data_IF_156216648673
#
_entry.id   IF_156216648673
#
_cell.length_a   1.000
_cell.length_b   1.000
_cell.length_c   1.000
_cell.angle_alpha   90.00
_cell.angle_beta   90.00
_cell.angle_gamma   90.00
#
_symmetry.space_group_name_H-M   'P 1'
#
loop_
_entity.id
_entity.type
_entity.pdbx_description
1 polymer ?
#
# COMPACT_ATOMS: atom_id res chain seq x y z
N UNK A 1 5.61 -12.82 -12.27
CA UNK A 1 5.13 -14.18 -12.67
C UNK A 1 4.42 -13.94 -14.23
N UNK A 2 4.73 -13.55 -15.23
CA UNK A 2 3.35 -13.45 -16.39
C UNK A 2 3.38 -14.33 -16.75
N UNK A 3 3.94 -15.67 -16.16
CA UNK A 3 3.51 -17.20 -16.51
C UNK A 3 2.28 -17.98 -15.88
N UNK A 4 2.34 -16.97 -15.23
CA UNK A 4 1.07 -17.73 -14.46
C UNK A 4 -0.37 -16.34 -14.24
N UNK A 5 -0.01 -15.41 -14.12
CA UNK A 5 -0.54 -13.89 -14.59
C UNK A 5 -1.12 -13.66 -15.68
N UNK A 6 -1.91 -13.71 -16.31
CA UNK A 6 -2.10 -13.26 -17.78
C UNK A 6 -2.25 -11.40 -17.69
N UNK A 7 -3.38 -11.11 -16.68
CA UNK A 7 -3.33 -9.88 -16.31
C UNK A 7 -3.75 -9.40 -14.84
N UNK A 8 -3.64 -7.82 -14.47
CA UNK A 8 -4.05 -7.65 -13.41
C UNK A 8 -4.60 -6.32 -13.10
N UNK A 9 -5.87 -6.21 -12.56
CA UNK A 9 -6.19 -5.12 -12.41
C UNK A 9 -6.22 -4.87 -10.58
N UNK A 10 -5.91 -3.25 -10.68
CA UNK A 10 -5.57 -2.69 -9.26
C UNK A 10 -6.46 -1.47 -8.98
N UNK A 11 -7.45 -1.19 -7.68
CA UNK A 11 -8.30 -0.10 -7.74
C UNK A 11 -7.87 0.09 -6.21
N UNK A 12 -7.19 1.55 -6.27
CA UNK A 12 -7.19 2.15 -5.78
C UNK A 12 -5.71 1.75 -4.56
N UNK A 13 -4.98 0.70 -5.59
CA UNK A 13 -3.60 0.25 -4.49
C UNK A 13 -2.65 1.54 -3.91
N UNK A 14 -1.92 1.20 -2.83
CA UNK A 14 -0.97 1.62 -2.31
C UNK A 14 0.31 2.22 -3.07
N UNK A 15 0.84 3.33 -3.81
CA UNK A 15 1.25 3.39 -4.60
C UNK A 15 2.39 5.35 -4.03
N UNK A 16 3.42 5.14 -3.66
CA UNK A 16 4.19 5.80 -3.62
C UNK A 16 4.31 6.27 -1.99
N UNK A 17 4.46 5.54 -1.38
CA UNK A 17 4.53 5.49 0.34
C UNK A 17 4.80 6.55 1.17
N UNK A 18 5.91 7.96 0.24
CA UNK A 18 6.04 8.60 0.68
C UNK A 18 4.63 9.27 1.31
N UNK A 19 3.62 9.21 0.34
CA UNK A 19 2.11 10.04 0.39
C UNK A 19 0.99 9.11 0.60
N UNK A 20 1.10 7.99 0.61
CA UNK A 20 0.44 6.64 1.68
C UNK A 20 0.64 6.24 2.91
N UNK A 21 2.17 6.15 3.05
CA UNK A 21 1.88 5.69 4.35
C UNK A 21 2.52 6.61 5.50
N UNK A 22 3.71 7.28 5.21
CA UNK A 22 4.26 8.29 6.19
C UNK A 22 3.27 9.56 6.48
N UNK A 23 2.12 9.92 5.91
CA UNK A 23 1.01 10.65 6.82
C UNK A 23 0.28 10.35 8.23
N UNK A 24 0.27 8.58 8.18
CA UNK A 24 -0.38 8.12 8.89
C UNK A 24 0.87 7.89 9.96
N UNK A 25 1.71 7.52 10.14
CA UNK A 25 2.99 7.74 11.14
C UNK A 25 2.70 8.39 12.68
N UNK A 26 2.38 9.64 12.04
CA UNK A 26 2.24 10.86 13.28
C UNK A 26 0.95 9.90 14.40
N UNK A 27 -0.34 9.72 13.79
CA UNK A 27 -1.31 9.08 14.39
C UNK A 27 -1.15 7.65 14.93
N UNK A 28 -0.18 6.65 14.51
CA UNK A 28 0.41 5.40 14.93
C UNK A 28 1.07 5.32 15.98
N UNK A 29 2.10 7.22 15.86
CA UNK A 29 3.28 7.30 16.80
C UNK A 29 2.04 7.28 18.38
N UNK A 30 1.39 8.69 18.15
CA UNK A 30 0.20 9.24 19.09
C UNK A 30 -0.09 7.97 20.02
N UNK A 31 -0.71 6.57 19.24
CA UNK A 31 -1.58 5.92 19.45
C UNK A 31 -0.68 4.99 20.31
N UNK A 32 0.17 4.75 19.93
CA UNK A 32 1.41 3.52 20.44
C UNK A 32 1.91 4.06 21.93
N UNK A 33 2.23 5.68 22.07
CA UNK A 33 3.05 6.16 23.40
C UNK A 33 1.86 5.90 24.59
N UNK A 34 0.09 5.37 23.97
CA UNK A 34 -0.58 5.15 25.22
C UNK A 34 -0.26 3.82 25.78
N UNK A 35 0.60 2.76 25.33
CA UNK A 35 1.37 1.56 25.51
C UNK A 35 3.04 1.55 26.05
N UNK A 36 3.60 2.77 26.27
CA UNK A 36 5.02 3.14 26.34
C UNK A 36 5.86 2.78 24.76
N UNK A 37 5.01 2.93 23.89
CA UNK A 37 5.61 2.90 22.39
C UNK A 37 5.90 1.04 22.15
N UNK A 38 4.81 0.03 23.09
CA UNK A 38 5.35 -1.18 22.81
C UNK A 38 4.20 -1.91 21.47
N UNK A 39 4.02 -2.17 20.48
CA UNK A 39 3.21 -3.11 19.75
C UNK A 39 2.56 -3.74 20.46
N UNK A 40 3.16 -4.74 21.03
CA UNK A 40 2.84 -6.07 21.55
C UNK A 40 1.94 -6.14 22.78
N UNK A 41 1.90 -4.87 23.42
CA UNK A 41 1.13 -4.18 24.26
C UNK A 41 -0.32 -3.83 23.90
N UNK A 42 -0.04 -2.69 22.81
CA UNK A 42 -1.16 -2.41 21.98
C UNK A 42 -2.04 -3.48 21.27
N UNK A 43 -1.12 -4.71 20.40
CA UNK A 43 -2.17 -5.83 20.17
C UNK A 43 -2.77 -6.48 20.97
N UNK A 44 -2.20 -6.84 22.15
CA UNK A 44 -3.08 -7.50 23.34
C UNK A 44 -4.12 -6.75 23.92
N UNK A 45 -4.11 -5.40 23.68
CA UNK A 45 -5.35 -4.39 24.11
C UNK A 45 -6.37 -4.80 22.84
N UNK A 46 -6.34 -5.07 21.62
CA UNK A 46 -7.00 -4.54 20.66
C UNK A 46 -7.52 -5.78 20.67
N UNK A 47 -7.20 -7.07 20.83
CA UNK A 47 -7.78 -8.22 20.80
C UNK A 47 -8.60 -8.67 21.91
N UNK A 48 -8.76 -7.62 22.69
CA UNK A 48 -10.28 -7.62 24.00
C UNK A 48 -11.24 -6.70 23.59
N UNK A 49 -10.80 -5.63 22.83
CA UNK A 49 -11.45 -4.34 22.58
C UNK A 49 -12.82 -4.96 21.46
N UNK A 50 -14.27 -4.78 22.01
CA UNK A 50 -15.82 -4.65 21.17
C UNK A 50 -15.27 -3.67 20.16
N UNK A 51 -14.85 -2.46 20.10
CA UNK A 51 -15.42 -1.18 19.08
C UNK A 51 -13.90 -0.95 19.03
N UNK A 52 -13.18 -0.62 17.79
CA UNK A 52 -12.20 -0.21 17.46
C UNK A 52 -12.26 1.67 17.14
N UNK A 53 -11.42 2.41 17.34
CA UNK A 53 -11.46 3.56 16.90
C UNK A 53 -10.59 3.82 15.50
N UNK A 54 -10.74 5.32 14.60
CA UNK A 54 -10.18 5.19 13.33
C UNK A 54 -8.65 4.98 13.65
N UNK A 55 -8.13 5.85 14.59
CA UNK A 55 -6.79 5.33 15.02
C UNK A 55 -6.26 4.11 15.41
N UNK A 56 -6.82 3.22 16.20
CA UNK A 56 -6.82 1.63 16.32
C UNK A 56 -6.53 1.04 14.77
N UNK A 57 -7.70 1.35 14.56
CA UNK A 57 -7.42 0.67 12.95
C UNK A 57 -5.96 0.95 12.01
N UNK A 58 -6.21 2.33 12.09
CA UNK A 58 -4.95 2.62 11.02
C UNK A 58 -3.69 2.51 11.96
N UNK A 59 -3.45 2.81 13.63
CA UNK A 59 -2.08 2.16 13.90
C UNK A 59 -2.18 0.22 13.47
N UNK A 60 -3.25 -0.19 13.31
CA UNK A 60 -3.21 -1.41 13.08
C UNK A 60 -2.78 -1.94 11.97
N UNK A 61 -3.07 -1.39 10.90
CA UNK A 61 -2.57 -1.43 9.84
C UNK A 61 -1.52 -1.03 9.67
N UNK A 62 -0.99 0.01 10.16
CA UNK A 62 0.84 0.47 10.26
C UNK A 62 1.55 -0.50 10.83
N UNK A 63 1.10 -1.10 11.68
CA UNK A 63 1.73 -2.63 12.53
C UNK A 63 1.53 -3.52 11.04
N UNK A 64 0.43 -3.63 10.79
CA UNK A 64 0.43 -4.83 9.68
C UNK A 64 1.52 -4.93 8.39
N UNK A 65 1.55 -3.62 8.29
CA UNK A 65 2.44 -3.47 7.08
C UNK A 65 3.92 -2.98 7.67
N UNK A 66 4.50 -2.88 8.89
CA UNK A 66 5.74 -3.09 9.44
C UNK A 66 5.84 -3.96 9.21
N UNK A 67 5.11 -5.50 9.75
CA UNK A 67 5.07 -6.80 9.35
C UNK A 67 5.81 -7.64 8.36
N UNK A 68 5.03 -6.64 6.89
CA UNK A 68 5.32 -7.55 5.89
C UNK A 68 6.11 -6.56 5.20
N UNK A 69 6.55 -5.86 5.15
CA UNK A 69 7.85 -4.85 4.64
C UNK A 69 9.05 -4.96 5.01
N UNK A 70 8.94 -5.47 6.45
CA UNK A 70 10.74 -5.39 7.10
C UNK A 70 10.03 -6.42 8.56
N UNK A 71 10.16 -7.62 8.20
CA UNK A 71 9.85 -8.41 9.21
C UNK A 71 11.31 -8.71 9.90
N UNK A 72 11.14 -8.87 11.39
CA UNK A 72 12.12 -9.66 11.67
C UNK A 72 12.35 -10.74 11.45
N UNK A 73 12.67 -11.82 11.07
CA UNK A 73 12.96 -13.04 10.57
C UNK A 73 13.65 -13.89 11.84
N UNK A 74 13.74 -13.11 12.58
CA UNK A 74 14.88 -13.85 13.43
C UNK A 74 13.53 -14.06 15.37
N UNK A 75 13.09 -13.05 14.90
CA UNK A 75 11.98 -13.06 16.58
C UNK A 75 10.46 -12.47 15.46
N UNK A 76 9.94 -13.61 15.16
CA UNK A 76 8.63 -13.11 14.25
C UNK A 76 7.70 -12.33 14.95
N UNK A 77 7.50 -12.45 16.27
CA UNK A 77 6.36 -11.44 17.17
C UNK A 77 7.04 -10.22 17.73
N UNK A 78 7.87 -9.99 16.97
CA UNK A 78 8.28 -8.42 17.16
C UNK A 78 8.28 -7.67 15.69
N UNK A 79 7.20 -6.92 15.88
CA UNK A 79 7.31 -5.49 15.07
C UNK A 79 8.27 -5.02 14.55
N UNK A 80 8.95 -4.54 13.60
CA UNK A 80 10.12 -3.43 13.35
C UNK A 80 9.33 -2.51 12.75
N UNK A 81 9.27 -1.28 13.62
CA UNK A 81 8.88 0.06 13.22
C UNK A 81 9.67 1.06 12.28
N UNK A 82 8.72 1.94 10.88
CA UNK A 82 10.00 2.79 10.27
C UNK A 82 10.62 3.80 10.85
N UNK A 83 9.79 4.18 12.10
CA UNK A 83 10.25 5.39 13.44
C UNK A 83 10.28 4.69 14.35
N UNK A 84 11.21 5.56 15.42
CA UNK A 84 11.07 5.41 16.73
C UNK A 84 9.62 5.61 17.54
N UNK A 85 8.88 4.95 18.33
CA UNK A 85 8.07 4.82 18.70
C UNK A 85 7.68 6.16 19.77
N UNK A 86 8.89 6.68 20.25
CA UNK A 86 8.66 7.80 21.69
C UNK A 86 9.57 9.27 20.93
N UNK A 87 9.57 9.03 20.10
CA UNK A 87 10.48 10.37 19.24
C UNK A 87 9.47 10.73 18.06
N UNK A 88 8.92 10.04 16.78
CA UNK A 88 8.64 9.71 16.12
C UNK A 88 9.82 10.31 14.56
N UNK A 89 10.63 9.87 15.43
CA UNK A 89 12.29 9.84 14.53
C UNK A 89 11.99 8.78 13.35
N UNK A 90 11.98 8.95 11.62
CA UNK A 90 11.29 8.40 10.96
C UNK A 90 13.28 7.58 10.81
N UNK A 91 13.42 6.14 11.12
CA UNK A 91 14.32 5.05 11.00
C UNK A 91 14.71 4.85 9.84
N UNK A 92 15.55 5.83 9.03
CA UNK A 92 15.80 5.67 7.51
C UNK A 92 16.07 3.91 6.87
N UNK A 93 17.09 3.08 7.91
CA UNK A 93 17.55 2.22 7.05
C UNK A 93 16.05 1.05 6.80
N UNK A 94 15.14 1.10 8.28
CA UNK A 94 13.49 0.84 7.42
C UNK A 94 12.57 1.12 7.15
N UNK A 95 13.01 2.06 6.81
CA UNK A 95 12.08 3.21 5.58
C UNK A 95 12.46 2.61 4.11
N UNK A 96 13.65 2.52 4.21
CA UNK A 96 14.44 1.93 3.01
C UNK A 96 13.54 0.60 2.48
N UNK A 97 13.95 -0.04 3.68
CA UNK A 97 13.16 -1.76 3.33
C UNK A 97 11.50 -1.34 2.89
N UNK A 98 10.90 -0.69 3.54
CA UNK A 98 9.38 -0.56 3.29
C UNK A 98 9.23 0.42 1.59
N UNK A 99 10.42 1.36 1.31
CA UNK A 99 10.29 1.86 -0.26
C UNK A 99 10.69 0.50 -1.06
N UNK A 100 11.42 -0.78 -0.82
CA UNK A 100 11.39 -1.63 -1.74
C UNK A 100 10.43 -2.61 -2.24
N UNK A 101 9.10 -2.07 -1.68
CA UNK A 101 7.65 -2.95 -1.84
C UNK A 101 6.80 -1.77 -2.50
N UNK A 102 7.76 -0.51 -2.52
CA UNK A 102 6.55 0.40 -3.47
C UNK A 102 6.38 0.29 -4.89
N UNK A 103 5.66 -0.04 -5.07
CA UNK A 103 5.48 -0.02 -6.80
C UNK A 103 6.33 0.85 -7.62
N UNK A 104 6.11 2.19 -7.11
CA UNK A 104 6.86 3.39 -8.12
C UNK A 104 8.72 2.49 -7.90
N UNK A 105 9.42 2.03 -7.25
CA UNK A 105 10.41 2.04 -6.56
C UNK A 105 10.76 0.55 -7.41
N UNK A 106 9.57 -0.39 -7.63
CA UNK A 106 9.46 -1.99 -8.24
C UNK A 106 9.61 -1.58 -9.72
N UNK A 107 8.82 -0.85 -10.46
CA UNK A 107 8.83 -0.61 -11.54
C UNK A 107 9.88 -1.15 -12.90
N UNK A 108 10.96 -0.08 -12.17
CA UNK A 108 12.21 -0.74 -13.03
C UNK A 108 12.59 -1.72 -13.36
N UNK A 109 12.81 -2.63 -11.96
CA UNK A 109 13.34 -3.71 -12.13
C UNK A 109 12.56 -4.95 -12.52
N UNK A 110 11.16 -4.85 -12.59
CA UNK A 110 10.21 -5.35 -13.24
C UNK A 110 9.77 -5.50 -14.84
N UNK A 111 10.05 -4.71 -15.62
CA UNK A 111 10.12 -3.63 -16.78
C UNK A 111 9.70 -4.75 -17.68
N UNK A 112 10.17 -5.99 -17.91
CA UNK A 112 10.24 -7.47 -18.60
C UNK A 112 9.13 -8.20 -18.38
N UNK A 113 8.97 -8.71 -16.88
CA UNK A 113 7.76 -9.03 -16.57
C UNK A 113 6.34 -8.34 -16.51
N UNK A 114 6.43 -6.79 -16.53
CA UNK A 114 4.89 -6.28 -16.74
C UNK A 114 4.86 -6.20 -18.50
N UNK A 115 6.02 -5.92 -19.15
CA UNK A 115 5.30 -5.89 -20.74
C UNK A 115 5.08 -7.09 -21.34
N UNK A 116 5.47 -8.28 -21.01
CA UNK A 116 4.16 -9.58 -20.41
C UNK A 116 3.16 -10.02 -20.40
N UNK A 117 2.72 -8.97 -19.38
CA UNK A 117 1.01 -9.04 -19.04
C UNK A 117 0.07 -8.50 -20.18
N UNK A 118 -0.77 -9.28 -20.49
CA UNK A 118 -1.95 -9.11 -21.63
C UNK A 118 -2.97 -7.60 -21.32
N UNK A 119 -2.71 -7.45 -19.44
CA UNK A 119 -3.22 -6.52 -19.75
C UNK A 119 -3.37 -6.24 -17.91
N UNK A 120 -2.72 -5.01 -18.01
CA UNK A 120 -2.42 -3.89 -16.69
C UNK A 120 -2.99 -2.83 -16.53
N UNK A 121 -4.38 -3.44 -15.70
CA UNK A 121 -5.19 -1.91 -15.54
C UNK A 121 -5.16 -1.27 -14.25
N UNK A 122 -5.00 -0.08 -13.52
CA UNK A 122 -5.23 0.54 -12.93
C UNK A 122 -6.11 1.74 -12.20
N UNK A 123 -6.69 1.74 -11.48
CA UNK A 123 -7.75 3.05 -11.15
C UNK A 123 -7.02 3.84 -9.77
N UNK A 124 -7.78 4.59 -9.45
CA UNK A 124 -8.48 5.48 -8.48
C UNK A 124 -9.09 6.80 -8.46
N UNK A 125 -9.77 6.43 -7.21
CA UNK A 125 -10.87 8.09 -6.99
C UNK A 125 -9.67 9.54 -7.48
N UNK A 126 -10.13 10.28 -7.56
CA UNK A 126 -9.80 11.70 -7.78
C UNK A 126 -9.59 12.42 -6.66
N UNK A 127 -10.56 12.10 -5.28
CA UNK A 127 -10.82 12.72 -4.50
C UNK A 127 -10.45 11.77 -3.12
N UNK A 128 -9.63 10.42 -3.78
CA UNK A 128 -8.80 9.39 -2.61
C UNK A 128 -8.03 10.22 -1.47
N UNK A 129 -9.37 9.84 -0.31
CA UNK A 129 -8.82 10.21 1.49
C UNK A 129 -7.10 9.99 1.98
N UNK A 130 -6.90 8.65 1.25
CA UNK A 130 -5.52 8.57 1.56
C UNK A 130 -4.27 9.03 0.73
N UNK A 131 -4.91 9.58 -0.84
CA UNK A 131 -3.84 10.45 -1.32
C UNK A 131 -3.16 9.70 -2.53
N UNK A 132 -3.62 8.50 -2.69
CA UNK A 132 -3.41 7.27 -3.62
C UNK A 132 -3.37 7.23 -4.74
N UNK A 133 -4.40 8.49 -5.61
CA UNK A 133 -4.26 9.41 -6.96
C UNK A 133 -2.92 10.13 -7.29
N UNK A 134 -1.92 10.56 -6.21
CA UNK A 134 -0.84 10.78 -6.61
C UNK A 134 0.10 9.83 -7.11
N UNK A 135 -0.13 8.72 -6.06
CA UNK A 135 0.83 7.66 -6.36
C UNK A 135 0.74 6.77 -7.72
N UNK A 136 -0.77 6.70 -8.46
CA UNK A 136 -0.94 6.49 -9.06
C UNK A 136 -0.69 6.64 -10.43
N UNK A 137 -0.82 8.23 -10.74
CA UNK A 137 -0.44 9.21 -11.88
C UNK A 137 1.39 9.00 -12.23
N UNK A 138 1.89 9.27 -10.97
CA UNK A 138 3.69 9.08 -10.63
C UNK A 138 3.65 7.74 -11.57
N UNK A 139 2.97 6.35 -10.81
CA UNK A 139 3.12 4.81 -11.70
C UNK A 139 2.72 5.06 -13.46
N UNK A 140 1.80 5.49 -13.71
CA UNK A 140 1.05 6.12 -15.05
C UNK A 140 2.43 6.58 -15.61
N UNK A 141 3.14 7.55 -15.33
CA UNK A 141 3.62 8.25 -15.67
C UNK A 141 5.01 7.27 -15.84
N UNK A 142 5.62 6.58 -14.79
CA UNK A 142 6.78 6.11 -14.99
C UNK A 142 6.59 4.74 -16.00
N UNK A 143 5.50 4.09 -16.03
CA UNK A 143 4.88 2.91 -16.93
C UNK A 143 5.26 3.96 -18.56
N UNK A 144 4.60 4.58 -18.86
CA UNK A 144 4.51 5.52 -19.97
C UNK A 144 6.40 5.56 -20.34
N UNK A 145 6.94 6.24 -19.41
CA UNK A 145 8.96 6.63 -19.48
C UNK A 145 9.42 5.00 -19.74
N UNK A 146 9.11 4.06 -19.43
CA UNK A 146 9.29 2.96 -19.31
C UNK A 146 8.90 1.60 -20.54
N UNK A 147 8.09 2.34 -21.39
CA UNK A 147 7.00 1.87 -22.56
C UNK A 147 7.06 0.54 -22.06
N UNK A 148 5.83 0.15 -20.88
CA UNK A 148 4.92 -0.88 -20.22
C UNK A 148 3.68 -0.53 -20.49
N UNK A 149 2.97 -1.33 -21.88
CA UNK A 149 1.52 -1.36 -22.00
C UNK A 149 0.66 -1.22 -20.64
N UNK A 150 0.04 -0.22 -20.17
CA UNK A 150 -1.18 -0.14 -19.00
C UNK A 150 -2.32 0.94 -19.47
N UNK A 151 -3.54 0.41 -18.70
CA UNK A 151 -4.75 1.44 -18.81
C UNK A 151 -4.84 2.16 -17.41
N UNK A 152 -4.72 2.86 -17.31
CA UNK A 152 -4.85 4.24 -16.00
C UNK A 152 -5.92 4.91 -16.04
N UNK A 153 -7.14 4.71 -15.20
CA UNK A 153 -8.11 5.76 -14.92
C UNK A 153 -8.39 6.50 -13.96
N UNK A 154 -8.60 7.74 -13.94
CA UNK A 154 -9.28 8.07 -12.40
C UNK A 154 -10.96 8.51 -12.95
N UNK A 155 -11.47 7.86 -11.51
CA UNK A 155 -13.08 8.62 -11.75
C UNK A 155 -13.24 9.71 -10.55
N UNK A 156 -14.31 10.16 -10.39
CA UNK A 156 -14.63 11.11 -9.81
C UNK A 156 -15.81 10.94 -8.14
N UNK A 157 -15.06 10.01 -7.64
CA UNK A 157 -15.16 9.45 -5.81
C UNK A 157 -14.01 9.16 -5.49
N UNK A 158 -14.35 8.82 -3.92
CA UNK A 158 -13.14 8.82 -2.70
C UNK A 158 -12.69 7.09 -2.75
N UNK A 159 -11.83 6.96 -1.77
CA UNK A 159 -11.32 5.64 -1.80
C UNK A 159 -12.83 4.36 -1.43
N UNK A 160 -13.92 5.02 -0.80
CA UNK A 160 -14.80 4.46 -0.11
C UNK A 160 -16.09 3.60 -0.93
N UNK A 161 -16.47 1.99 -0.84
CA UNK A 161 -17.48 1.57 -1.81
C UNK A 161 -17.27 1.87 -3.14
N UNK A 162 -16.05 1.37 -3.53
CA UNK A 162 -15.53 1.65 -5.38
C UNK A 162 -15.95 0.33 -5.62
N UNK A 163 -16.36 -0.79 -5.04
CA UNK A 163 -16.67 -1.79 -5.95
C UNK A 163 -17.27 -2.22 -7.35
N UNK A 164 -17.54 -0.97 -7.66
CA UNK A 164 -18.74 -0.82 -9.16
C UNK A 164 -17.87 -0.65 -9.76
N UNK A 165 -16.29 -0.33 -9.69
CA UNK A 165 -15.09 -0.41 -10.68
C UNK A 165 -14.79 -1.63 -10.97
N UNK A 166 -15.31 -3.04 -10.35
CA UNK A 166 -15.20 -4.20 -11.10
C UNK A 166 -16.04 -4.36 -12.25
N UNK A 167 -16.83 -3.33 -13.03
CA UNK A 167 -17.86 -3.71 -13.23
C UNK A 167 -16.89 -3.06 -14.63
N UNK A 168 -16.35 -2.11 -14.69
CA UNK A 168 -15.33 -2.25 -15.35
C UNK A 168 -13.92 -2.95 -15.86
N UNK A 169 -13.15 -3.91 -14.79
CA UNK A 169 -12.29 -4.19 -15.13
C UNK A 169 -12.40 -5.82 -14.78
N UNK A 170 -13.48 -6.24 -14.50
CA UNK A 170 -13.66 -7.79 -14.66
C UNK A 170 -14.07 -7.79 -16.63
N UNK A 171 -14.79 -6.90 -17.27
CA UNK A 171 -14.87 -7.07 -18.73
C UNK A 171 -13.79 -7.28 -19.24
N UNK A 172 -12.72 -5.72 -18.73
CA UNK A 172 -11.38 -5.75 -19.69
C UNK A 172 -10.99 -6.77 -19.21
N UNK A 173 -10.87 -7.61 -18.37
CA UNK A 173 -9.73 -9.14 -18.02
C UNK A 173 -10.18 -10.11 -18.86
N UNK A 174 -11.53 -9.94 -18.83
CA UNK A 174 -12.26 -11.01 -19.73
C UNK A 174 -12.21 -11.25 -21.01
N UNK A 175 -12.02 -10.41 -21.76
CA UNK A 175 -11.98 -9.69 -22.95
C UNK A 175 -9.94 -9.99 -23.49
N UNK A 176 -9.43 -9.71 -22.33
CA UNK A 176 -8.14 -9.62 -22.62
C UNK A 176 -7.57 -10.92 -22.88
N UNK A 177 -8.40 -12.28 -21.65
CA UNK A 177 -7.63 -13.18 -21.15
C UNK A 177 -8.27 -14.31 -22.28
N UNK A 178 -9.40 -13.87 -22.61
CA UNK A 178 -9.83 -15.05 -23.58
C UNK A 178 -9.46 -15.20 -24.87
#
# INVERSE_FOLDING_TARGET
>A
HPDVWGGIACHSGDMYFPYACLPDFPMAIDTLRRFEGNPAAFLKKMRTKIKLRGSDIMTLMILALAAFYDPDLENPDRIQLPFDARTGELIDERWQQWLRWDPIQMAEDHVDNLKKLKCLFFDCGSRDQYRLHHGARILAQRFEDLGVPHRYEEFDDDHSSIQYRYDVSLPLLADTLS
#
